data_IF_445351350032
#
_entry.id   IF_445351350032
#
_cell.length_a   1.000
_cell.length_b   1.000
_cell.length_c   1.000
_cell.angle_alpha   90.00
_cell.angle_beta   90.00
_cell.angle_gamma   90.00
#
_symmetry.space_group_name_H-M   'P 1'
#
loop_
_entity.id
_entity.type
_entity.pdbx_description
1 polymer ?
#
# COMPACT_ATOMS: atom_id res chain seq x y z
N UNK A 1 0.97 0.15 -9.43
CA UNK A 1 1.72 -0.07 -8.30
C UNK A 1 2.43 -0.86 -7.65
N UNK A 2 1.59 -2.51 -7.96
CA UNK A 2 2.21 -3.97 -8.22
C UNK A 2 4.00 -3.79 -8.19
N UNK A 3 4.43 -2.99 -8.86
CA UNK A 3 5.98 -3.56 -8.93
C UNK A 3 6.44 -2.59 -7.59
N UNK A 4 6.27 -1.76 -7.63
CA UNK A 4 6.44 -0.74 -6.44
C UNK A 4 6.86 -1.35 -5.27
N UNK A 5 5.60 -1.83 -4.37
CA UNK A 5 4.99 -2.51 -3.97
C UNK A 5 5.89 -4.01 -3.00
N UNK A 6 5.81 -4.45 -4.28
CA UNK A 6 6.66 -5.92 -4.11
C UNK A 6 7.74 -6.07 -3.73
N UNK A 7 9.17 -4.44 -4.99
CA UNK A 7 10.51 -4.16 -4.23
C UNK A 7 10.29 -3.72 -2.99
N UNK A 8 9.65 -2.81 -2.74
CA UNK A 8 9.47 -2.06 -1.27
C UNK A 8 9.14 -3.03 -0.43
N UNK A 9 8.17 -4.16 -0.09
CA UNK A 9 8.34 -5.16 0.85
C UNK A 9 9.60 -6.00 0.95
N UNK A 10 10.53 -6.28 -0.10
CA UNK A 10 11.44 -6.98 -0.44
C UNK A 10 13.08 -6.78 0.31
N UNK A 11 12.53 -4.65 0.11
CA UNK A 11 14.15 -3.86 0.79
C UNK A 11 13.73 -3.94 1.94
N UNK A 12 12.10 -3.51 2.82
CA UNK A 12 11.95 -3.28 4.26
C UNK A 12 12.55 -4.56 5.36
N UNK A 13 12.22 -5.81 3.92
CA UNK A 13 12.19 -6.96 5.14
C UNK A 13 10.54 -7.25 5.48
N UNK A 14 9.41 -6.30 4.85
CA UNK A 14 8.59 -6.73 4.90
C UNK A 14 7.04 -7.75 3.98
N UNK A 15 6.15 -8.26 4.65
CA UNK A 15 5.57 -9.04 3.94
C UNK A 15 3.90 -8.45 3.40
N UNK A 16 3.51 -9.22 2.64
CA UNK A 16 1.84 -8.73 2.58
C UNK A 16 1.01 -9.11 3.45
N UNK A 17 -0.22 -8.92 3.56
CA UNK A 17 -1.38 -9.05 4.59
C UNK A 17 -1.32 -10.61 4.23
N UNK A 18 -2.05 -11.91 5.01
CA UNK A 18 -2.50 -12.76 4.44
C UNK A 18 -3.43 -13.22 3.42
N UNK A 19 -4.51 -11.92 3.71
CA UNK A 19 -5.49 -11.84 3.17
C UNK A 19 -5.03 -11.04 1.74
N UNK A 20 -4.31 -11.67 0.62
CA UNK A 20 -4.09 -10.75 -0.76
C UNK A 20 -5.10 -10.13 -1.20
N UNK A 21 -6.38 -10.11 -0.61
CA UNK A 21 -7.48 -9.75 -1.10
C UNK A 21 -7.51 -7.83 -0.85
N UNK A 22 -7.07 -8.13 0.75
CA UNK A 22 -6.23 -6.51 1.44
C UNK A 22 -5.12 -5.87 0.41
N UNK A 23 -4.15 -6.69 0.20
CA UNK A 23 -3.20 -5.76 -0.68
C UNK A 23 -3.28 -5.41 -2.05
N UNK A 24 -4.29 -6.11 -2.46
CA UNK A 24 -5.04 -5.84 -3.69
C UNK A 24 -5.67 -4.42 -4.06
N UNK A 25 -6.96 -4.66 -2.78
CA UNK A 25 -7.65 -2.88 -2.57
C UNK A 25 -7.08 -2.24 -2.35
N UNK A 26 -5.58 -2.19 -1.70
CA UNK A 26 -4.53 -0.86 -1.36
C UNK A 26 -3.67 -0.71 -2.48
N UNK A 27 -3.32 -1.58 -3.07
CA UNK A 27 -2.61 -1.34 -4.49
C UNK A 27 -3.05 -0.58 -5.30
N UNK A 28 -4.89 -0.98 -5.72
CA UNK A 28 -5.91 -0.56 -6.23
C UNK A 28 -5.92 1.30 -6.05
N UNK A 29 -6.11 1.05 -4.72
CA UNK A 29 -6.42 2.59 -4.26
C UNK A 29 -4.98 3.64 -4.49
N UNK A 30 -4.03 2.99 -4.08
CA UNK A 30 -2.68 3.63 -4.49
C UNK A 30 -2.16 4.09 -5.94
N UNK A 31 -2.94 3.01 -6.62
CA UNK A 31 -3.20 3.56 -8.03
C UNK A 31 -3.48 4.53 -8.50
N UNK A 32 -4.73 4.20 -8.28
CA UNK A 32 -6.25 5.44 -8.59
C UNK A 32 -5.84 6.81 -8.13
N UNK A 33 -5.00 7.07 -6.82
CA UNK A 33 -4.77 8.36 -6.20
C UNK A 33 -3.31 8.81 -6.59
N UNK A 34 -2.16 8.03 -7.12
CA UNK A 34 -1.82 8.43 -8.40
C UNK A 34 -2.11 9.10 -9.78
N UNK A 35 -2.78 8.10 -10.24
CA UNK A 35 -3.51 8.90 -11.41
C UNK A 35 -4.58 10.12 -11.16
N UNK A 36 -5.27 10.18 -10.09
CA UNK A 36 -6.24 11.14 -10.02
C UNK A 36 -5.50 12.35 -9.06
N UNK A 37 -4.23 12.29 -8.78
CA UNK A 37 -3.01 13.36 -7.71
C UNK A 37 -1.89 13.60 -8.15
N UNK A 38 -1.95 12.83 -9.02
CA UNK A 38 -0.42 12.39 -9.50
C UNK A 38 0.93 11.77 -8.86
N UNK A 39 0.75 11.44 -7.09
CA UNK A 39 0.96 10.69 -6.10
C UNK A 39 0.26 9.75 -5.64
N UNK A 40 1.14 9.05 -4.94
CA UNK A 40 0.08 7.12 -4.93
C UNK A 40 -0.53 7.68 -3.06
N UNK A 41 -1.08 8.99 -2.74
CA UNK A 41 -1.60 9.36 -1.18
C UNK A 41 -2.07 7.84 -0.74
N UNK A 42 -1.90 7.89 0.96
CA UNK A 42 -2.34 6.51 1.00
C UNK A 42 -3.94 6.53 1.16
N UNK A 43 -4.41 5.33 1.03
CA UNK A 43 -6.00 5.07 0.10
C UNK A 43 -6.75 5.12 2.01
N UNK A 44 -6.25 4.39 2.63
CA UNK A 44 -6.97 3.98 4.11
C UNK A 44 -6.95 5.36 4.90
N UNK A 45 -7.26 6.49 4.87
CA UNK A 45 -7.08 7.69 5.49
C UNK A 45 -8.53 8.97 4.79
N UNK A 46 -9.07 9.11 5.51
CA UNK A 46 -9.88 10.25 4.81
C UNK A 46 -9.20 11.34 5.28
N UNK A 47 -9.10 12.39 4.11
CA UNK A 47 -8.34 13.69 3.96
C UNK A 47 -9.62 14.50 3.66
N UNK A 48 -9.04 16.06 4.17
CA UNK A 48 -10.02 17.15 3.90
C UNK A 48 -9.89 17.70 2.88
N UNK A 49 -8.84 18.16 2.35
CA UNK A 49 -7.90 18.41 0.93
C UNK A 49 -7.04 17.47 0.40
N UNK A 50 -7.29 16.75 -0.31
CA UNK A 50 -6.49 15.62 -0.85
C UNK A 50 -5.41 16.36 -1.66
N UNK A 51 -5.01 17.41 -2.19
CA UNK A 51 -4.25 17.91 -3.00
C UNK A 51 -3.27 18.68 -1.96
N UNK A 52 -3.42 19.69 -0.67
CA UNK A 52 -3.10 19.78 -0.21
C UNK A 52 -1.77 18.96 0.72
N UNK A 53 -2.36 17.16 1.01
CA UNK A 53 -1.63 16.21 1.49
C UNK A 53 -0.93 15.77 0.16
N UNK A 54 -0.84 15.86 -0.69
CA UNK A 54 -0.06 15.24 -1.80
C UNK A 54 1.01 16.10 -1.67
N UNK A 55 0.98 17.41 -1.79
CA UNK A 55 1.93 18.32 -1.56
C UNK A 55 2.63 18.24 -0.20
N UNK A 56 2.35 18.50 0.80
CA UNK A 56 2.75 17.82 1.93
C UNK A 56 3.49 16.47 2.40
N UNK A 57 3.41 15.50 1.16
CA UNK A 57 4.19 14.67 0.94
C UNK A 57 4.26 13.10 2.46
N UNK A 58 3.52 13.80 3.45
CA UNK A 58 3.21 12.99 4.74
C UNK A 58 2.91 11.59 4.47
N UNK A 59 1.84 11.86 4.09
CA UNK A 59 0.81 10.38 3.35
C UNK A 59 1.10 9.46 1.95
N UNK A 60 1.87 10.35 1.27
CA UNK A 60 2.47 9.67 0.32
C UNK A 60 3.32 8.35 0.37
N UNK A 61 2.57 7.43 -0.06
CA UNK A 61 3.10 5.85 -0.30
C UNK A 61 4.85 5.95 -0.55
N UNK A 62 5.47 5.80 -0.12
CA UNK A 62 5.71 4.96 1.56
C UNK A 62 5.42 6.47 2.15
N UNK A 63 4.19 6.34 3.38
CA UNK A 63 4.30 7.25 4.20
C UNK A 63 5.01 7.35 5.32
N UNK A 64 5.53 8.38 6.06
CA UNK A 64 6.56 8.76 6.98
C UNK A 64 6.21 7.75 8.52
N UNK A 65 5.31 7.13 8.87
CA UNK A 65 5.12 6.01 9.11
C UNK A 65 6.10 4.57 9.16
N UNK A 66 5.58 4.89 7.50
CA UNK A 66 6.00 3.34 7.21
C UNK A 66 7.84 3.70 7.03
N UNK A 67 7.90 4.58 6.87
CA UNK A 67 9.28 4.85 6.42
C UNK A 67 10.44 5.01 7.84
N UNK A 68 10.05 5.39 9.00
CA UNK A 68 10.69 5.73 9.74
C UNK A 68 10.49 4.89 10.61
N UNK A 69 9.58 3.79 11.28
CA UNK A 69 8.75 3.24 12.06
C UNK A 69 8.34 1.52 11.70
N UNK A 70 8.37 1.76 10.06
CA UNK A 70 8.13 0.30 9.21
C UNK A 70 6.16 0.04 9.61
N UNK A 71 5.33 1.08 9.91
CA UNK A 71 4.13 1.29 10.37
C UNK A 71 3.13 1.28 9.14
N UNK A 72 2.25 0.30 8.78
CA UNK A 72 1.56 0.74 7.17
C UNK A 72 0.35 0.71 8.19
N UNK A 73 -0.75 1.43 8.15
CA UNK A 73 -1.69 0.98 8.50
C UNK A 73 -2.73 0.61 7.45
N UNK A 74 -2.38 0.73 6.47
CA UNK A 74 -3.01 -0.08 5.38
C UNK A 74 -3.21 -1.41 5.30
N UNK A 75 -2.12 -1.87 6.20
CA UNK A 75 -1.82 -3.32 6.33
C UNK A 75 -1.07 -4.13 4.85
N UNK A 76 -0.37 -3.35 3.97
CA UNK A 76 0.23 -3.45 2.80
C UNK A 76 1.50 -4.51 3.23
N UNK A 77 2.14 -3.23 3.99
CA UNK A 77 3.33 -3.96 4.37
C UNK A 77 3.70 -3.96 5.95
N UNK A 78 3.91 -5.12 6.35
CA UNK A 78 3.57 -5.69 7.59
C UNK A 78 4.85 -6.61 7.95
N UNK A 79 5.21 -6.39 9.33
CA UNK A 79 6.43 -7.05 9.72
C UNK A 79 6.32 -8.31 10.15
N UNK A 80 7.39 -9.48 9.87
CA UNK A 80 6.95 -10.86 10.22
C UNK A 80 6.03 -10.94 11.78
N UNK A 81 6.54 -10.01 13.10
CA UNK A 81 5.33 -10.41 13.88
C UNK A 81 3.96 -9.71 14.04
N UNK A 82 3.74 -9.53 13.07
CA UNK A 82 2.30 -8.94 12.79
C UNK A 82 1.01 -10.33 12.29
N UNK A 83 0.38 -10.39 13.38
CA UNK A 83 -0.59 -11.04 13.61
C UNK A 83 -1.20 -11.66 12.18
N UNK A 84 -1.19 -10.39 11.15
CA UNK A 84 -1.86 -10.27 9.92
C UNK A 84 -0.70 -10.77 8.58
N UNK A 85 0.43 -10.85 9.26
CA UNK A 85 1.38 -11.20 8.24
C UNK A 85 1.31 -12.30 7.51
N UNK A 86 1.23 -12.53 5.88
CA UNK A 86 1.65 -13.40 4.88
C UNK A 86 3.11 -13.83 5.54
N UNK A 87 3.48 -15.04 4.23
CA UNK A 87 4.70 -15.12 3.72
C UNK A 87 5.14 -14.46 2.58
N UNK A 88 3.71 -14.16 1.58
CA UNK A 88 4.20 -13.30 0.41
C UNK A 88 4.49 -12.19 0.38
N UNK A 89 5.75 -11.65 -1.01
CA UNK A 89 5.94 -10.59 -0.93
C UNK A 89 5.52 -10.07 -2.44
N UNK A 90 4.48 -11.27 -3.24
CA UNK A 90 4.62 -11.20 -4.59
C UNK A 90 2.99 -11.43 -4.41
N UNK A 91 2.22 -10.60 -6.00
CA UNK A 91 1.19 -10.81 -6.16
C UNK A 91 0.96 -10.58 -7.56
N UNK A 92 0.27 -11.61 -8.24
CA UNK A 92 0.02 -11.78 -9.44
C UNK A 92 -1.17 -10.21 -10.19
N UNK A 93 -0.89 -10.40 -11.44
CA UNK A 93 -1.80 -9.07 -11.66
C UNK A 93 -3.19 -10.12 -12.37
N UNK A 94 -3.76 -10.96 -11.94
CA UNK A 94 -4.43 -11.58 -12.01
C UNK A 94 -5.52 -12.01 -10.35
N UNK A 95 -4.53 -12.02 -9.56
CA UNK A 95 -4.88 -12.05 -8.15
C UNK A 95 -5.54 -10.31 -7.97
N UNK A 96 -4.95 -9.20 -8.28
CA UNK A 96 -5.52 -7.98 -8.19
C UNK A 96 -7.02 -8.07 -8.75
N UNK A 97 -7.09 -8.16 -10.01
CA UNK A 97 -8.12 -8.40 -11.26
C UNK A 97 -9.11 -9.01 -10.70
N UNK A 98 -9.07 -10.00 -9.76
CA UNK A 98 -10.44 -10.83 -9.56
C UNK A 98 -10.88 -10.06 -8.06
N UNK A 99 -10.10 -9.31 -7.71
CA UNK A 99 -10.54 -8.78 -6.38
C UNK A 99 -11.56 -7.07 -7.01
N UNK A 100 -10.57 -6.51 -7.92
CA UNK A 100 -10.71 -5.33 -8.41
C UNK A 100 -11.92 -5.20 -9.63
N UNK A 101 -11.72 -6.16 -10.48
CA UNK A 101 -13.03 -5.56 -11.52
C UNK A 101 -14.82 -6.28 -11.32
N UNK A 102 -14.81 -6.16 -9.98
CA UNK A 102 -16.23 -6.49 -9.73
C UNK A 102 -17.21 -5.00 -9.85
#
# INVERSE_FOLDING_TARGET
MRNFAQSYAKRTGTYFCQDLGVTAVVLEGLAKHKDDLGAPLCPCRHYEDKEAEVKATYWNCPCVPMQERQECHCMLFLTEDNPFSGTEREITFEQIREVTDK
#
